data_IF_357353069834
#
_entry.id   IF_357353069834
#
_cell.length_a   1.000
_cell.length_b   1.000
_cell.length_c   1.000
_cell.angle_alpha   90.00
_cell.angle_beta   90.00
_cell.angle_gamma   90.00
#
_symmetry.space_group_name_H-M   'P 1'
#
loop_
_entity.id
_entity.type
_entity.pdbx_description
1 polymer ?
#
# COMPACT_ATOMS: atom_id res chain seq x y z
N UNK A 1 -25.47 -4.83 18.92
CA UNK A 1 -25.39 -4.27 17.51
C UNK A 1 -24.51 -3.10 17.53
N UNK A 2 -23.27 -3.87 17.45
CA UNK A 2 -21.94 -2.59 17.52
C UNK A 2 -22.12 -2.07 15.99
N UNK A 3 -22.24 -1.05 15.60
CA UNK A 3 -22.17 -0.43 14.33
C UNK A 3 -21.09 0.73 14.16
N UNK A 4 -20.32 0.03 13.17
CA UNK A 4 -18.97 0.87 12.60
C UNK A 4 -19.25 2.00 11.81
N UNK A 5 -19.06 3.10 11.61
CA UNK A 5 -19.38 4.01 10.94
C UNK A 5 -18.00 4.54 11.19
N UNK A 6 -18.17 3.40 10.03
CA UNK A 6 -16.57 3.70 8.71
C UNK A 6 -16.90 5.18 8.05
N UNK A 7 -16.33 6.26 8.72
CA UNK A 7 -15.90 7.31 7.11
C UNK A 7 -14.39 7.28 6.94
N UNK A 8 -14.29 6.88 5.72
CA UNK A 8 -13.12 6.70 5.38
C UNK A 8 -12.68 7.89 5.20
N UNK A 9 -11.99 8.22 6.02
CA UNK A 9 -10.37 9.45 5.54
C UNK A 9 -9.47 8.89 5.09
N UNK A 10 -9.02 9.25 4.31
CA UNK A 10 -7.65 9.44 2.98
C UNK A 10 -7.10 9.17 3.94
N UNK A 11 -6.39 9.55 5.33
CA UNK A 11 -5.28 9.68 5.81
C UNK A 11 -5.18 9.33 7.23
N UNK A 12 -6.36 8.90 7.78
CA UNK A 12 -7.01 8.62 9.51
C UNK A 12 -6.79 6.74 9.59
N UNK A 13 -6.07 6.06 10.00
CA UNK A 13 -5.80 4.70 10.50
C UNK A 13 -6.95 4.33 12.16
N UNK A 14 -7.41 5.36 12.05
CA UNK A 14 -8.46 5.12 13.42
C UNK A 14 -10.19 4.93 12.84
N UNK A 15 -10.61 3.60 13.19
CA UNK A 15 -11.76 3.51 13.57
C UNK A 15 -12.42 3.85 14.87
N UNK A 16 -13.58 4.26 14.95
CA UNK A 16 -13.74 4.61 16.74
C UNK A 16 -14.91 3.38 16.91
N UNK A 17 -14.62 2.59 17.91
CA UNK A 17 -15.22 1.85 18.80
C UNK A 17 -16.35 2.28 20.10
N UNK A 18 -17.26 1.94 19.93
CA UNK A 18 -18.48 2.57 20.97
C UNK A 18 -18.92 1.02 21.55
N UNK A 19 -18.02 1.56 22.95
CA UNK A 19 -18.30 -0.11 23.75
C UNK A 19 -18.68 0.33 24.89
N UNK A 20 -20.01 0.22 25.40
CA UNK A 20 -20.36 0.40 26.85
C UNK A 20 -21.00 2.53 27.13
N UNK A 21 -20.79 2.63 25.71
CA UNK A 21 -21.18 4.24 25.69
C UNK A 21 -19.45 5.35 26.10
N UNK A 22 -18.49 4.38 26.30
CA UNK A 22 -17.12 4.87 25.85
C UNK A 22 -16.63 4.92 23.87
N UNK A 23 -16.37 6.08 23.80
CA UNK A 23 -15.85 6.01 21.87
C UNK A 23 -14.51 5.84 22.13
N UNK A 24 -13.75 4.99 21.72
CA UNK A 24 -12.37 4.92 21.57
C UNK A 24 -11.63 4.65 20.38
N UNK A 25 -10.52 5.67 19.64
CA UNK A 25 -9.95 5.44 18.38
C UNK A 25 -9.26 3.93 18.67
N UNK A 26 -9.48 3.10 17.56
CA UNK A 26 -8.78 2.27 17.26
C UNK A 26 -8.08 1.85 16.21
N UNK A 27 -6.61 1.70 16.29
CA UNK A 27 -5.85 1.63 15.20
C UNK A 27 -6.16 0.21 13.79
N UNK A 28 -7.31 0.97 12.56
CA UNK A 28 -7.04 0.30 11.60
C UNK A 28 -6.01 -0.21 10.82
N UNK A 29 -5.07 -1.34 10.50
CA UNK A 29 -4.56 -2.06 9.53
C UNK A 29 -5.18 -1.52 7.61
N UNK A 30 -4.40 -1.40 6.84
CA UNK A 30 -5.07 -0.79 5.64
C UNK A 30 -5.31 -2.17 5.07
N UNK A 31 -5.89 -2.40 4.13
CA UNK A 31 -6.39 -3.63 3.41
C UNK A 31 -5.51 -4.06 2.45
N UNK A 32 -5.09 -5.67 2.65
CA UNK A 32 -4.31 -6.11 1.18
C UNK A 32 -5.01 -6.31 -0.08
N UNK A 33 -4.07 -6.13 -0.58
CA UNK A 33 -4.57 -6.66 -2.07
C UNK A 33 -3.84 -7.45 -2.99
N UNK A 34 -3.96 -8.38 -3.81
CA UNK A 34 -2.92 -9.21 -4.71
C UNK A 34 -3.57 -8.88 -5.75
N UNK A 35 -2.32 -9.09 -6.65
CA UNK A 35 -2.29 -8.46 -7.88
C UNK A 35 -2.14 -9.68 -8.80
N UNK A 36 -3.17 -9.98 -9.88
CA UNK A 36 -2.71 -11.04 -10.91
C UNK A 36 -2.98 -10.25 -11.98
N UNK A 37 -2.91 -8.92 -12.69
CA UNK A 37 -3.14 -8.31 -13.94
C UNK A 37 -1.09 -7.83 -14.28
N UNK A 38 -1.08 -7.56 -15.45
CA UNK A 38 -0.05 -6.63 -15.78
C UNK A 38 0.23 -5.11 -15.03
N UNK A 39 -0.84 -4.31 -14.73
CA UNK A 39 -1.24 -3.87 -14.19
C UNK A 39 -1.76 -3.23 -12.91
N UNK A 40 -1.54 -2.46 -12.05
CA UNK A 40 -2.34 -1.85 -10.73
C UNK A 40 -2.15 -0.83 -10.10
N UNK A 41 -2.78 -0.02 -10.21
CA UNK A 41 -2.56 0.93 -9.03
C UNK A 41 -3.38 1.30 -7.94
N UNK A 42 -2.45 1.68 -6.90
CA UNK A 42 -2.79 1.52 -5.47
C UNK A 42 -3.84 2.87 -4.88
N UNK A 43 -4.65 2.04 -4.25
CA UNK A 43 -5.73 2.94 -3.72
C UNK A 43 -5.50 3.22 -2.20
N UNK A 44 -6.08 4.74 -2.00
CA UNK A 44 -5.80 5.26 -0.46
C UNK A 44 -6.08 4.09 0.38
N UNK A 45 -7.21 2.35 0.23
CA UNK A 45 -6.97 1.81 1.37
C UNK A 45 -6.38 0.72 1.69
N UNK A 46 -5.52 0.90 0.77
CA UNK A 46 -4.62 -0.85 0.47
C UNK A 46 -3.34 -0.19 0.81
N UNK A 47 -2.37 -1.10 1.86
CA UNK A 47 -1.08 -1.06 3.03
C UNK A 47 -0.28 -1.69 1.94
N UNK A 48 -0.46 -3.08 1.82
CA UNK A 48 0.18 -4.24 1.34
C UNK A 48 -0.19 -4.64 -0.19
N UNK A 49 0.47 -4.97 -0.93
CA UNK A 49 0.75 -5.16 -2.35
C UNK A 49 0.92 -6.52 -2.62
N UNK A 50 0.28 -7.85 -2.92
CA UNK A 50 0.97 -8.97 -3.55
C UNK A 50 0.88 -9.45 -5.11
N UNK A 51 1.82 -9.27 -5.48
CA UNK A 51 2.41 -9.39 -7.32
C UNK A 51 2.49 -10.56 -7.37
N UNK A 52 1.73 -11.45 -7.99
CA UNK A 52 1.44 -12.76 -8.76
C UNK A 52 0.85 -12.85 -10.31
N UNK A 53 2.11 -11.91 -11.10
CA UNK A 53 1.16 -11.82 -12.51
C UNK A 53 2.57 -12.63 -13.50
N UNK A 54 1.77 -13.70 -13.96
CA UNK A 54 2.06 -15.11 -14.82
C UNK A 54 2.55 -14.51 -15.98
N UNK A 55 2.25 -13.35 -16.95
CA UNK A 55 2.08 -12.71 -17.96
C UNK A 55 3.58 -12.36 -18.52
N UNK A 56 4.39 -12.10 -17.73
CA UNK A 56 5.68 -11.50 -17.61
C UNK A 56 5.71 -10.18 -16.33
N UNK A 57 6.17 -8.98 -17.02
CA UNK A 57 6.34 -7.79 -16.25
C UNK A 57 5.24 -6.74 -15.42
N UNK A 58 4.64 -7.26 -14.51
CA UNK A 58 3.59 -6.42 -14.09
C UNK A 58 4.37 -5.05 -13.47
N UNK A 59 3.17 -3.75 -14.01
CA UNK A 59 3.53 -2.62 -13.68
C UNK A 59 2.38 -2.15 -11.58
N UNK A 60 3.03 -1.62 -11.08
CA UNK A 60 2.59 -1.28 -9.64
C UNK A 60 2.76 0.02 -9.63
N UNK A 61 1.37 0.97 -9.94
CA UNK A 61 1.64 2.70 -9.56
C UNK A 61 1.40 3.06 -8.17
N UNK A 62 2.01 3.63 -7.04
CA UNK A 62 1.80 4.65 -6.38
C UNK A 62 0.77 5.32 -6.54
N UNK A 63 0.15 6.25 -5.67
CA UNK A 63 -0.60 7.06 -5.82
C UNK A 63 -0.05 8.57 -5.64
N UNK A 64 -0.26 9.52 -6.05
CA UNK A 64 -0.02 10.88 -5.51
C UNK A 64 0.29 10.56 -3.75
N UNK A 65 2.03 10.93 -3.85
CA UNK A 65 1.91 11.47 -2.95
C UNK A 65 1.73 12.35 -1.78
N UNK A 66 1.40 13.80 -2.38
CA UNK A 66 0.41 14.48 -1.89
C UNK A 66 -0.34 14.59 -1.51
N UNK A 67 -1.70 13.36 -2.21
CA UNK A 67 -2.84 13.21 -1.69
C UNK A 67 -2.72 12.25 -0.21
N UNK A 68 -1.69 11.64 0.27
CA UNK A 68 -1.51 10.36 1.14
C UNK A 68 0.16 10.87 1.81
N UNK A 69 -0.32 11.87 2.73
CA UNK A 69 1.54 12.46 3.12
C UNK A 69 1.61 11.36 4.31
N UNK A 70 3.07 10.99 4.72
CA UNK A 70 3.02 10.04 6.06
C UNK A 70 3.22 8.48 5.79
N UNK A 71 2.39 8.73 4.63
CA UNK A 71 1.54 6.88 4.36
C UNK A 71 2.71 5.97 3.60
N UNK A 72 2.30 4.55 4.33
CA UNK A 72 3.24 3.41 3.67
C UNK A 72 2.94 2.65 2.76
N UNK A 73 3.26 2.09 1.95
CA UNK A 73 2.90 1.32 0.94
C UNK A 73 3.92 0.29 0.70
N UNK A 74 3.86 -1.32 1.24
CA UNK A 74 4.41 -2.06 0.64
C UNK A 74 4.28 -3.23 -0.45
N UNK A 75 4.84 -3.77 -1.15
CA UNK A 75 4.75 -4.27 -2.41
C UNK A 75 5.93 -5.61 -2.17
N UNK A 76 4.99 -6.86 -2.21
CA UNK A 76 5.76 -7.76 -2.24
C UNK A 76 5.38 -8.92 -3.55
N UNK A 77 6.54 -9.19 -4.34
CA UNK A 77 6.54 -9.74 -5.29
C UNK A 77 6.73 -11.52 -4.86
N UNK A 78 5.36 -11.89 -5.29
CA UNK A 78 5.11 -13.55 -4.65
C UNK A 78 5.54 -14.56 -5.69
N UNK A 79 5.69 -13.90 -6.96
CA UNK A 79 6.03 -14.82 -8.22
C UNK A 79 7.52 -15.63 -8.29
N UNK A 80 7.34 -16.23 -9.06
CA UNK A 80 8.71 -17.33 -8.75
C UNK A 80 9.79 -16.77 -9.94
N UNK A 81 9.83 -15.97 -11.03
CA UNK A 81 10.76 -15.85 -11.88
C UNK A 81 10.55 -14.07 -12.13
N UNK A 82 9.27 -13.68 -12.51
CA UNK A 82 8.88 -12.18 -13.24
C UNK A 82 9.62 -11.41 -11.99
N UNK A 83 9.47 -10.30 -12.99
CA UNK A 83 9.79 -8.72 -12.21
C UNK A 83 8.82 -8.01 -12.20
N UNK A 84 9.15 -7.20 -11.25
CA UNK A 84 7.46 -6.28 -10.74
C UNK A 84 8.59 -4.81 -11.04
N UNK A 85 7.95 -3.81 -11.84
CA UNK A 85 7.97 -2.50 -11.75
C UNK A 85 7.14 -1.47 -10.93
N UNK A 86 7.94 -0.77 -10.15
CA UNK A 86 7.06 0.09 -9.60
C UNK A 86 6.91 1.71 -9.86
N UNK A 87 5.74 2.05 -10.29
CA UNK A 87 6.12 3.73 -10.66
C UNK A 87 5.39 4.44 -9.72
N UNK A 88 5.95 5.82 -9.81
CA UNK A 88 5.51 6.81 -8.91
C UNK A 88 6.65 6.90 -7.63
N UNK A 89 7.58 6.01 -7.68
CA UNK A 89 9.01 5.87 -6.42
C UNK A 89 9.69 7.40 -6.72
N UNK A 90 10.22 8.17 -5.74
CA UNK A 90 11.04 9.40 -6.07
C UNK A 90 12.47 9.19 -6.42
N UNK A 91 12.86 9.89 -7.66
CA UNK A 91 13.86 9.56 -8.00
C UNK A 91 15.11 9.26 -7.37
N UNK A 92 15.95 8.26 -8.06
CA UNK A 92 17.20 7.58 -7.56
C UNK A 92 16.40 6.29 -6.45
N UNK A 93 15.18 6.48 -6.14
CA UNK A 93 14.77 5.57 -5.04
C UNK A 93 14.30 4.28 -6.19
N UNK A 94 14.92 2.83 -5.61
CA UNK A 94 14.29 1.40 -5.83
C UNK A 94 12.92 1.49 -6.91
N UNK A 95 12.94 1.09 -7.97
CA UNK A 95 11.62 1.45 -8.31
C UNK A 95 11.03 -0.36 -9.48
N UNK A 96 12.44 -1.05 -9.04
CA UNK A 96 11.88 -2.81 -9.64
C UNK A 96 12.07 -3.50 -8.25
N UNK A 97 11.42 -4.47 -8.39
CA UNK A 97 11.41 -5.72 -7.56
C UNK A 97 11.68 -7.30 -8.32
N UNK A 98 12.52 -7.51 -7.92
CA UNK A 98 12.84 -9.19 -8.74
C UNK A 98 11.74 -10.01 -7.84
N UNK A 99 11.85 -11.18 -8.32
CA UNK A 99 11.04 -12.88 -7.90
C UNK A 99 11.32 -13.21 -6.33
N UNK A 100 10.46 -12.63 -5.26
CA UNK A 100 10.30 -13.25 -3.89
C UNK A 100 10.71 -11.63 -3.10
N UNK A 101 10.86 -10.99 -3.48
CA UNK A 101 11.26 -9.56 -2.64
C UNK A 101 10.28 -8.73 -2.21
N UNK A 102 10.41 -7.88 -1.67
CA UNK A 102 9.51 -6.88 -1.10
C UNK A 102 10.47 -5.89 -0.68
N UNK A 103 9.24 -4.71 -1.06
CA UNK A 103 10.03 -3.01 -0.91
C UNK A 103 8.81 -2.07 0.00
N UNK A 104 9.10 -1.22 0.86
CA UNK A 104 8.14 -0.80 1.77
C UNK A 104 8.65 0.39 1.00
N UNK A 105 7.72 1.37 0.77
CA UNK A 105 7.64 3.24 0.30
C UNK A 105 7.33 3.80 1.41
N UNK A 106 7.51 5.11 1.85
CA UNK A 106 7.00 6.07 2.42
C UNK A 106 6.82 7.22 1.86
N UNK A 107 5.33 8.15 2.08
CA UNK A 107 5.21 9.23 1.30
C UNK A 107 5.85 10.33 2.67
N UNK A 108 6.41 11.52 2.02
CA UNK A 108 6.78 12.37 2.59
C UNK A 108 5.57 13.80 2.22
N UNK A 109 4.86 13.78 1.41
CA UNK A 109 3.76 14.32 0.62
C UNK A 109 4.37 15.35 -0.39
N UNK A 110 5.71 14.56 -1.01
CA UNK A 110 6.10 15.07 -2.39
C UNK A 110 6.64 14.23 -3.19
N UNK A 111 7.00 12.94 -2.76
CA UNK A 111 7.39 11.94 -3.06
C UNK A 111 7.70 10.52 -2.64
N UNK A 112 7.69 9.54 -2.94
CA UNK A 112 7.31 8.29 -2.14
C UNK A 112 9.16 7.59 -2.14
N UNK A 113 9.38 7.36 -1.33
CA UNK A 113 10.74 6.69 -0.24
C UNK A 113 10.98 5.44 -0.03
N UNK A 114 12.05 4.74 -0.43
CA UNK A 114 12.29 3.28 0.41
C UNK A 114 12.27 3.39 1.49
N UNK A 115 11.70 3.03 2.46
CA UNK A 115 12.12 3.23 4.40
C UNK A 115 12.66 1.70 4.40
N UNK A 116 11.98 0.26 3.63
CA UNK A 116 12.38 -0.50 4.02
C UNK A 116 12.90 -1.57 2.67
N UNK A 117 13.69 -3.05 2.75
CA UNK A 117 13.49 -3.80 1.62
C UNK A 117 13.71 -5.15 2.42
N UNK A 118 13.48 -6.38 1.06
CA UNK A 118 13.91 -7.85 2.13
C UNK A 118 13.18 -8.76 0.81
#
# INVERSE_FOLDING_TARGET
MITYTNTPSTDIQFAYEVKGGVERAVLYERADNTVTTSSYTVTGTVGMVYVNYTGGTATITLPSASTYPRREVTVKNIHASNTVNISGAAAGETSSLTAKQAITYRSNGTGWYVIGKG
#
